data_IF_607308665202
#
_entry.id   IF_607308665202
#
_cell.length_a   1.000
_cell.length_b   1.000
_cell.length_c   1.000
_cell.angle_alpha   90.00
_cell.angle_beta   90.00
_cell.angle_gamma   90.00
#
_symmetry.space_group_name_H-M   'P 1'
#
loop_
_entity.id
_entity.type
_entity.pdbx_description
1 polymer ?
#
# COMPACT_ATOMS: atom_id res chain seq x y z
N UNK A 1 -3.55 4.28 -14.20
CA UNK A 1 -5.10 5.04 -14.73
C UNK A 1 -5.61 4.08 -16.11
N UNK A 2 -5.52 4.55 -17.36
CA UNK A 2 -6.18 3.60 -18.40
C UNK A 2 -6.35 2.35 -17.79
N UNK A 3 -5.44 1.36 -17.77
CA UNK A 3 -5.66 -0.09 -17.50
C UNK A 3 -7.01 -0.20 -16.29
N UNK A 4 -6.76 0.97 -15.07
CA UNK A 4 -8.65 1.02 -13.98
C UNK A 4 -9.45 1.24 -15.12
N UNK A 5 -9.37 2.12 -16.22
CA UNK A 5 -10.59 2.77 -16.99
C UNK A 5 -11.26 1.50 -17.94
N UNK A 6 -10.35 0.64 -18.53
CA UNK A 6 -11.01 -0.64 -19.11
C UNK A 6 -11.34 -1.80 -18.55
N UNK A 7 -11.55 -1.50 -17.16
CA UNK A 7 -12.15 -3.06 -16.18
C UNK A 7 -13.44 -2.84 -16.43
N UNK A 8 -13.96 -4.12 -16.84
CA UNK A 8 -15.37 -4.42 -17.20
C UNK A 8 -16.02 -5.04 -15.77
N UNK A 9 -17.18 -4.16 -15.91
CA UNK A 9 -18.17 -4.24 -14.40
C UNK A 9 -18.99 -5.34 -14.90
N UNK A 10 -19.37 -5.26 -16.35
CA UNK A 10 -20.84 -5.76 -16.35
C UNK A 10 -21.07 -5.95 -18.30
N UNK A 11 -21.84 -6.74 -18.62
CA UNK A 11 -22.28 -7.07 -19.81
C UNK A 11 -23.28 -7.07 -20.33
N UNK A 12 -23.92 -6.19 -20.70
CA UNK A 12 -25.61 -5.67 -21.17
C UNK A 12 -25.92 -6.56 -22.12
N UNK A 13 -27.16 -7.03 -21.96
CA UNK A 13 -28.04 -8.12 -22.35
C UNK A 13 -28.22 -7.81 -24.38
N UNK A 14 -27.61 -6.73 -24.40
CA UNK A 14 -27.24 -6.21 -26.34
C UNK A 14 -25.85 -6.94 -26.70
N UNK A 15 -25.11 -6.81 -25.69
CA UNK A 15 -23.48 -7.21 -25.84
C UNK A 15 -22.74 -6.16 -25.51
N UNK A 16 -23.02 -5.03 -24.99
CA UNK A 16 -22.18 -3.75 -24.78
C UNK A 16 -21.90 -4.19 -23.36
N UNK A 17 -20.57 -4.06 -23.15
CA UNK A 17 -19.82 -3.20 -22.10
C UNK A 17 -19.78 -2.33 -21.37
N UNK A 18 -19.81 -2.39 -19.88
CA UNK A 18 -19.92 -1.17 -19.22
C UNK A 18 -18.68 -1.25 -18.77
N UNK A 19 -17.92 -0.38 -18.32
CA UNK A 19 -16.54 0.00 -18.33
C UNK A 19 -16.74 0.81 -17.22
N UNK A 20 -15.51 0.51 -15.95
CA UNK A 20 -14.98 1.54 -14.97
C UNK A 20 -14.95 2.88 -15.71
N UNK A 21 -14.35 3.41 -16.34
CA UNK A 21 -14.16 4.64 -17.17
C UNK A 21 -15.58 5.40 -17.45
N UNK A 22 -16.46 4.29 -17.67
CA UNK A 22 -17.65 4.90 -18.14
C UNK A 22 -18.90 5.20 -17.18
N UNK A 23 -18.39 5.04 -15.55
CA UNK A 23 -18.93 5.34 -14.59
C UNK A 23 -18.46 6.35 -13.52
N UNK A 24 -16.88 6.24 -13.63
CA UNK A 24 -16.43 6.90 -12.93
C UNK A 24 -14.91 7.50 -13.22
N UNK A 25 -14.64 8.46 -13.07
CA UNK A 25 -13.04 9.16 -12.97
C UNK A 25 -11.94 8.35 -12.18
N UNK A 26 -11.23 8.04 -13.17
CA UNK A 26 -9.83 7.43 -12.99
C UNK A 26 -8.77 8.26 -12.86
N UNK A 27 -8.11 8.26 -11.58
CA UNK A 27 -7.12 8.97 -11.57
C UNK A 27 -5.78 8.57 -10.56
N UNK A 28 -4.59 9.02 -10.65
CA UNK A 28 -3.62 8.82 -9.45
C UNK A 28 -3.75 10.03 -8.46
N UNK A 29 -4.29 9.45 -6.96
CA UNK A 29 -4.64 10.38 -6.11
C UNK A 29 -4.30 9.66 -5.11
N UNK A 30 -3.47 10.99 -4.50
CA UNK A 30 -2.97 10.35 -3.11
C UNK A 30 -4.42 10.11 -2.00
N UNK A 31 -4.37 9.08 -1.33
CA UNK A 31 -5.51 8.65 -1.04
C UNK A 31 -5.41 9.20 0.79
N UNK A 32 -4.81 9.83 1.01
CA UNK A 32 -4.68 11.13 2.17
C UNK A 32 -3.83 12.44 2.18
N UNK A 33 -4.37 13.26 2.17
CA UNK A 33 -3.83 14.61 2.27
C UNK A 33 -3.48 15.11 4.18
N UNK A 34 -4.04 13.91 4.69
CA UNK A 34 -4.13 14.92 6.27
C UNK A 34 -3.25 14.15 7.23
N UNK A 35 -2.80 13.40 6.97
CA UNK A 35 -1.34 12.48 8.02
C UNK A 35 -0.44 13.02 7.80
N UNK A 36 -0.18 14.24 7.81
CA UNK A 36 1.64 14.45 8.73
C UNK A 36 1.94 13.71 9.47
N UNK A 37 2.65 12.42 8.67
CA UNK A 37 3.34 11.32 9.61
C UNK A 37 4.41 12.31 9.98
N UNK A 38 4.46 12.33 11.00
CA UNK A 38 5.92 13.24 11.65
C UNK A 38 6.05 12.15 12.73
N UNK A 39 7.48 11.67 12.69
CA UNK A 39 8.25 11.03 13.93
C UNK A 39 9.04 12.12 14.29
N UNK A 40 8.95 12.60 16.08
CA UNK A 40 10.36 13.41 16.28
C UNK A 40 10.13 14.64 15.75
N UNK A 41 9.00 15.36 14.89
CA UNK A 41 8.80 16.84 14.08
C UNK A 41 9.34 16.45 12.88
N UNK A 42 10.12 15.60 12.06
CA UNK A 42 10.77 14.71 11.13
C UNK A 42 9.70 14.10 9.86
N UNK A 43 9.42 14.38 8.93
CA UNK A 43 8.91 13.54 7.76
C UNK A 43 9.22 12.21 8.27
N UNK A 44 7.86 11.06 8.12
CA UNK A 44 8.13 9.93 8.48
C UNK A 44 6.90 9.58 7.49
N UNK A 45 6.90 7.99 7.12
CA UNK A 45 6.03 7.05 7.06
C UNK A 45 5.71 5.76 7.80
N UNK A 46 4.79 5.28 7.61
CA UNK A 46 4.69 3.81 8.82
C UNK A 46 4.30 2.59 8.27
N UNK A 47 4.27 1.52 8.31
CA UNK A 47 3.27 0.62 7.97
C UNK A 47 3.45 -0.55 9.36
N UNK A 48 1.81 -0.41 9.17
CA UNK A 48 1.37 -1.51 10.37
C UNK A 48 1.59 -3.41 9.75
N UNK A 49 2.46 -3.64 10.66
CA UNK A 49 2.27 -5.12 10.33
C UNK A 49 1.34 -6.19 11.15
N UNK A 50 0.43 -6.70 10.24
CA UNK A 50 -0.38 -8.10 11.02
C UNK A 50 -0.07 -9.21 10.78
N UNK A 51 -0.66 -10.43 11.94
CA UNK A 51 -0.13 -11.20 11.80
C UNK A 51 -0.88 -12.46 11.42
N UNK A 52 -1.05 -13.33 10.69
CA UNK A 52 -1.72 -14.09 10.23
C UNK A 52 -2.56 -15.01 10.66
N UNK A 53 -3.63 -15.62 11.04
CA UNK A 53 -4.26 -16.24 11.95
C UNK A 53 -3.70 -17.96 11.78
N UNK A 54 -3.01 -17.70 13.25
CA UNK A 54 -2.71 -19.10 13.27
C UNK A 54 -1.10 -19.28 13.42
N UNK A 55 -0.66 -18.11 13.08
CA UNK A 55 0.92 -17.79 13.01
C UNK A 55 1.67 -17.84 14.48
N UNK A 56 2.56 -17.82 14.67
CA UNK A 56 3.22 -17.69 16.22
C UNK A 56 4.25 -16.53 16.14
N UNK A 57 3.76 -15.71 16.85
CA UNK A 57 4.07 -14.04 17.44
C UNK A 57 5.32 -13.66 16.98
N UNK A 58 6.27 -14.49 18.23
CA UNK A 58 7.50 -14.44 18.18
C UNK A 58 8.63 -14.32 17.42
N UNK A 59 8.07 -15.74 16.66
CA UNK A 59 8.73 -16.30 15.41
C UNK A 59 8.70 -15.14 14.33
N UNK A 60 7.20 -14.48 14.19
CA UNK A 60 7.07 -13.51 13.01
C UNK A 60 7.56 -12.28 13.33
N UNK A 61 7.66 -11.83 14.42
CA UNK A 61 8.84 -10.36 15.02
C UNK A 61 10.05 -10.36 14.27
N UNK A 62 10.79 -11.70 14.99
CA UNK A 62 12.27 -11.74 14.51
C UNK A 62 12.08 -11.88 13.17
N UNK A 63 11.29 -12.78 12.41
CA UNK A 63 11.52 -12.29 10.89
C UNK A 63 11.40 -11.52 10.18
N UNK A 64 10.58 -10.83 10.94
CA UNK A 64 10.13 -9.24 10.33
C UNK A 64 11.21 -7.82 10.60
N UNK A 65 11.80 -8.34 11.74
CA UNK A 65 12.52 -7.38 12.00
C UNK A 65 14.48 -7.87 11.58
N UNK A 66 14.68 -8.73 11.45
CA UNK A 66 15.39 -9.21 10.46
C UNK A 66 15.45 -9.17 9.10
N UNK A 67 14.31 -9.31 8.05
CA UNK A 67 14.04 -8.50 6.94
C UNK A 67 14.16 -7.18 6.67
N UNK A 68 13.88 -5.97 7.95
CA UNK A 68 13.94 -5.09 7.69
C UNK A 68 15.71 -4.56 7.84
N UNK A 69 16.42 -5.59 8.89
CA UNK A 69 17.41 -5.32 8.91
C UNK A 69 18.49 -5.15 7.49
N UNK A 70 17.98 -6.32 6.89
CA UNK A 70 18.66 -6.56 5.01
C UNK A 70 18.30 -5.82 4.32
N UNK A 71 17.27 -5.29 4.35
CA UNK A 71 16.57 -4.07 3.88
C UNK A 71 17.60 -2.36 3.80
N UNK A 72 17.27 -2.36 5.38
CA UNK A 72 18.20 -1.44 6.01
C UNK A 72 19.75 -0.80 5.16
N UNK A 73 20.34 -2.01 4.66
CA UNK A 73 21.24 -1.88 3.83
C UNK A 73 21.48 -0.75 2.85
N UNK A 74 19.83 -1.47 2.19
CA UNK A 74 19.67 -0.81 0.65
C UNK A 74 19.08 0.87 1.02
N UNK A 75 18.66 1.30 2.04
CA UNK A 75 18.02 2.49 2.35
C UNK A 75 19.08 3.58 1.84
N UNK A 76 18.04 4.63 1.04
CA UNK A 76 19.16 5.87 0.58
C UNK A 76 19.37 6.63 2.16
N UNK A 77 20.65 7.39 1.56
CA UNK A 77 21.13 8.37 3.22
C UNK A 77 20.62 8.38 3.60
N UNK A 78 20.18 8.91 5.41
CA UNK A 78 19.48 9.89 6.08
C UNK A 78 18.12 8.79 6.66
N UNK A 79 17.66 7.77 5.46
CA UNK A 79 16.47 6.88 5.86
C UNK A 79 17.00 6.01 7.24
N UNK A 80 16.03 5.59 8.17
CA UNK A 80 16.01 5.04 9.22
C UNK A 80 14.71 4.25 9.38
N UNK A 81 14.55 2.93 10.09
CA UNK A 81 13.76 2.83 10.67
C UNK A 81 13.55 3.01 11.88
N UNK A 82 11.93 2.95 12.53
CA UNK A 82 12.09 2.70 13.97
C UNK A 82 10.52 1.67 14.47
N UNK A 83 10.58 1.00 15.14
CA UNK A 83 10.25 -0.43 15.96
C UNK A 83 9.45 0.13 16.94
#
# INVERSE_FOLDING_TARGET
PEQFRDITLRVNQDGSEVRLGDVATVEMGAEKYDYLSRFNGKPASGLGVKLASGANEMATAELVLNRLDELAQYFPHGLEYKV
#
